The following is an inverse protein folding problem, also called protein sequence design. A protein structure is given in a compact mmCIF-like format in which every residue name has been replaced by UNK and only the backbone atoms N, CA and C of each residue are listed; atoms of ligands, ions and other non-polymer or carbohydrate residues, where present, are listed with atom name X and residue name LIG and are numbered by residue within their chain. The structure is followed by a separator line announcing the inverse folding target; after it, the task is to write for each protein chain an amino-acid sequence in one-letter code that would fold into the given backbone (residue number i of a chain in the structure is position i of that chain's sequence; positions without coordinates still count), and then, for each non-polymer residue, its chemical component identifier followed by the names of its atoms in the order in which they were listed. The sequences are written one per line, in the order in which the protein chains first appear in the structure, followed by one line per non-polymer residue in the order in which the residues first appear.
data_IF_906655917734
#
_entry.id   IF_906655917734
#
_cell.length_a   1.000
_cell.length_b   1.000
_cell.length_c   1.000
_cell.angle_alpha   90.00
_cell.angle_beta   90.00
_cell.angle_gamma   90.00
#
_symmetry.space_group_name_H-M   'P 1'
#
loop_
_entity.id
_entity.type
_entity.pdbx_description
1 polymer ?
#
# COMPACT_ATOMS: atom_id res chain seq x y z
N UNK A 1 -8.42 3.82 8.85
CA UNK A 1 -8.28 3.01 8.19
C UNK A 1 -6.74 3.14 7.69
N UNK A 2 -6.06 1.67 7.80
CA UNK A 2 -4.77 2.04 7.17
C UNK A 2 -4.22 2.35 5.99
N UNK A 3 -4.92 2.42 4.90
CA UNK A 3 -5.35 2.67 3.84
C UNK A 3 -5.37 3.77 3.54
N UNK A 4 -6.21 4.40 3.95
CA UNK A 4 -6.82 6.07 3.95
C UNK A 4 -4.84 6.67 4.45
N UNK A 5 -5.06 6.44 6.11
CA UNK A 5 -3.35 6.86 6.04
C UNK A 5 -2.18 6.70 5.52
N UNK A 6 -2.14 5.76 4.50
CA UNK A 6 -1.34 5.72 3.31
C UNK A 6 -1.31 6.89 2.25
N UNK A 7 -2.93 6.98 1.82
CA UNK A 7 -3.45 8.39 0.91
C UNK A 7 -2.68 9.39 1.68
N UNK A 8 -3.06 9.86 3.03
CA UNK A 8 -2.82 11.33 3.33
C UNK A 8 -1.09 11.29 3.51
N UNK A 9 -0.46 10.49 3.65
CA UNK A 9 0.69 10.89 4.09
C UNK A 9 1.43 10.99 2.32
N UNK A 10 0.43 10.14 1.33
CA UNK A 10 1.43 10.64 -0.02
C UNK A 10 0.68 11.89 -0.25
N UNK A 11 -0.13 12.35 -0.11
CA UNK A 11 -0.94 13.89 -0.44
C UNK A 11 -0.04 14.72 0.46
N UNK A 12 0.39 14.66 1.76
CA UNK A 12 1.43 15.65 2.47
C UNK A 12 2.60 15.50 2.04
N UNK A 13 3.28 14.32 1.21
CA UNK A 13 4.28 14.54 1.00
C UNK A 13 4.75 15.18 -0.42
N UNK A 14 3.82 15.24 -1.20
CA UNK A 14 3.10 15.44 -2.57
C UNK A 14 3.20 17.04 -2.11
N UNK A 15 2.88 17.86 -1.57
CA UNK A 15 2.53 19.31 -1.04
C UNK A 15 3.44 20.04 -0.47
N UNK A 16 4.56 18.91 0.86
CA UNK A 16 5.94 19.45 0.96
C UNK A 16 6.94 19.33 -0.63
N UNK A 17 6.76 18.62 -0.82
CA UNK A 17 7.56 18.25 -2.01
C UNK A 17 7.60 19.70 -3.05
N UNK A 18 6.45 20.11 -3.14
CA UNK A 18 6.36 21.40 -4.09
C UNK A 18 6.81 22.76 -3.31
N UNK A 19 7.11 22.91 -2.37
CA UNK A 19 7.28 23.95 -1.27
C UNK A 19 8.99 23.75 -1.20
N UNK A 20 9.47 22.30 -0.74
CA UNK A 20 11.08 22.36 -0.87
C UNK A 20 11.57 22.84 -2.78
N UNK A 21 10.31 22.30 -3.70
CA UNK A 21 11.22 22.56 -4.90
C UNK A 21 11.05 24.61 -4.77
N UNK A 22 10.45 24.98 -4.04
CA UNK A 22 10.26 26.37 -4.83
C UNK A 22 11.37 27.24 -3.61
N UNK A 23 11.84 26.53 -2.34
CA UNK A 23 12.80 27.08 -1.52
C UNK A 23 14.18 26.55 -1.62
N UNK A 24 14.28 25.10 -2.32
CA UNK A 24 15.60 24.94 -2.56
C UNK A 24 16.41 24.03 -3.86
N UNK A 25 15.17 24.72 -4.38
CA UNK A 25 15.55 23.93 -5.70
C UNK A 25 15.35 22.16 -5.89
N UNK A 26 15.69 21.83 -7.34
CA UNK A 26 15.90 20.37 -7.88
C UNK A 26 16.26 19.46 -7.42
N UNK A 27 17.87 19.39 -6.77
CA UNK A 27 18.41 18.99 -6.25
C UNK A 27 18.13 18.14 -4.98
N UNK A 28 17.19 19.18 -3.93
CA UNK A 28 16.94 18.45 -3.22
C UNK A 28 15.66 17.84 -3.07
N UNK A 29 15.21 17.72 -4.22
CA UNK A 29 13.91 16.78 -4.36
C UNK A 29 14.51 15.75 -4.88
N UNK A 30 15.55 15.79 -6.13
CA UNK A 30 16.31 14.49 -6.16
C UNK A 30 16.49 13.58 -5.37
N UNK A 31 17.34 14.26 -4.27
CA UNK A 31 17.64 13.37 -3.05
C UNK A 31 16.95 12.40 -2.39
N UNK A 32 15.22 12.59 -2.61
CA UNK A 32 14.39 11.77 -2.11
C UNK A 32 13.31 10.99 -3.47
N UNK A 33 13.57 11.09 -4.42
CA UNK A 33 13.10 10.90 -6.10
C UNK A 33 12.71 9.74 -5.96
N UNK A 34 13.89 8.68 -5.10
CA UNK A 34 13.51 7.33 -5.44
C UNK A 34 12.47 6.80 -4.70
N UNK A 35 12.69 7.14 -2.77
CA UNK A 35 11.81 6.94 -2.25
C UNK A 35 10.54 6.84 -2.33
N UNK A 36 10.24 8.59 -2.54
CA UNK A 36 9.11 8.90 -3.20
C UNK A 36 7.97 8.13 -4.13
N UNK A 37 8.90 7.81 -5.51
CA UNK A 37 8.33 6.99 -6.57
C UNK A 37 7.91 5.91 -5.95
N UNK A 38 8.87 5.43 -5.25
CA UNK A 38 8.44 4.06 -4.53
C UNK A 38 7.15 3.39 -3.66
N UNK A 39 7.28 4.90 -2.93
CA UNK A 39 6.15 5.01 -2.15
C UNK A 39 4.82 5.22 -2.72
N UNK A 40 4.82 5.80 -3.78
CA UNK A 40 3.36 5.97 -5.08
C UNK A 40 2.96 4.66 -5.87
N UNK A 41 4.38 4.04 -5.98
CA UNK A 41 4.15 2.84 -7.09
C UNK A 41 3.74 1.91 -5.77
N UNK A 42 3.61 1.96 -4.49
CA UNK A 42 3.13 0.68 -3.46
C UNK A 42 1.94 1.00 -2.90
N UNK A 43 1.69 2.67 -2.96
CA UNK A 43 0.32 3.36 -2.34
C UNK A 43 -0.53 2.33 -4.08
N UNK A 44 -0.17 2.77 -5.17
CA UNK A 44 -1.03 2.44 -6.33
C UNK A 44 -1.22 0.58 -6.70
N UNK A 45 -0.35 0.07 -6.29
CA UNK A 45 -0.37 -1.32 -6.36
C UNK A 45 -1.20 -1.97 -4.99
N UNK A 46 -1.24 -1.16 -4.01
CA UNK A 46 -2.06 -1.77 -2.84
C UNK A 46 -3.57 -1.39 -3.35
N UNK A 47 -3.96 0.04 -3.96
CA UNK A 47 -5.51 -0.01 -3.97
C UNK A 47 -6.15 -0.78 -5.15
N UNK A 48 -5.18 -1.47 -6.13
CA UNK A 48 -5.67 -2.52 -6.84
C UNK A 48 -5.83 -3.73 -6.40
N UNK A 49 -4.99 -4.54 -5.19
CA UNK A 49 -5.12 -5.45 -4.61
C UNK A 49 -6.33 -5.39 -3.61
N UNK A 50 -6.55 -3.95 -3.03
CA UNK A 50 -7.64 -3.66 -2.16
C UNK A 50 -9.42 -4.35 -2.92
N UNK A 51 -9.16 -3.54 -4.63
CA UNK A 51 -10.38 -3.68 -5.15
C UNK A 51 -10.42 -5.56 -6.21
N UNK A 52 -9.33 -5.40 -6.02
CA UNK A 52 -9.35 -7.45 -6.08
C UNK A 52 -9.73 -7.84 -4.64
N UNK A 53 -9.72 -7.63 -3.31
CA UNK A 53 -9.40 -8.15 -2.61
C UNK A 53 -11.27 -8.06 -2.12
N UNK A 54 -12.18 -7.16 -2.44
CA UNK A 54 -13.65 -6.56 -2.50
C UNK A 54 -14.28 -7.90 -3.01
N UNK A 55 -13.97 -7.59 -4.42
CA UNK A 55 -14.50 -8.95 -5.39
C UNK A 55 -14.11 -9.92 -4.93
N UNK A 56 -13.28 -10.01 -4.40
CA UNK A 56 -12.79 -11.74 -3.96
C UNK A 56 -13.76 -12.21 -2.69
N UNK A 57 -14.19 -11.23 -2.13
CA UNK A 57 -15.16 -11.39 -0.61
C UNK A 57 -16.46 -11.33 -1.14
N UNK A 58 -16.91 -10.95 -2.08
CA UNK A 58 -18.11 -10.89 -2.75
C UNK A 58 -18.14 -11.69 -3.06
N UNK A 59 -17.27 -12.92 -4.26
CA UNK A 59 -17.34 -14.34 -4.57
C UNK A 59 -17.43 -15.27 -3.21
N UNK A 60 -16.76 -15.17 -2.64
CA UNK A 60 -16.67 -15.82 -1.28
C UNK A 60 -18.04 -16.15 -0.62
N UNK A 61 -18.57 -14.39 -0.34
CA UNK A 61 -20.07 -14.64 0.17
C UNK A 61 -21.08 -15.14 -0.73
N UNK A 62 -21.10 -15.04 -1.96
CA UNK A 62 -21.96 -15.94 -2.94
C UNK A 62 -21.82 -17.60 -2.80
N UNK A 63 -20.05 -18.01 -2.97
CA UNK A 63 -19.95 -19.04 -2.48
C UNK A 63 -20.86 -19.82 -1.04
N UNK A 64 -20.84 -18.99 -0.34
CA UNK A 64 -21.02 -19.94 0.94
C UNK A 64 -22.70 -19.83 1.10
N UNK A 65 -23.43 -18.47 0.55
CA UNK A 65 -24.69 -18.55 0.46
C UNK A 65 -25.20 -19.98 -0.92
N UNK A 66 -24.50 -20.14 -1.82
CA UNK A 66 -25.15 -21.60 -2.47
C UNK A 66 -24.89 -23.08 -1.84
N UNK A 67 -24.02 -22.76 -1.01
CA UNK A 67 -23.42 -24.24 0.20
C UNK A 67 -24.01 -24.30 1.23
N UNK A 68 -24.88 -23.15 1.37
CA UNK A 68 -25.15 -23.15 2.80
C UNK A 68 -24.82 -22.94 4.05
N UNK A 69 -23.21 -22.25 4.04
CA UNK A 69 -22.22 -22.45 4.96
C UNK A 69 -22.36 -20.66 5.19
N UNK A 70 -23.56 -19.87 5.19
CA UNK A 70 -23.16 -18.88 5.63
C UNK A 70 -22.62 -17.98 7.00
N UNK A 71 -22.94 -19.43 7.81
CA UNK A 71 -21.94 -19.20 9.43
C UNK A 71 -20.84 -19.47 9.29
N UNK A 72 -20.20 -19.72 8.59
CA UNK A 72 -18.61 -20.28 8.69
C UNK A 72 -17.92 -19.31 8.50
N UNK A 73 -16.45 -19.22 9.43
CA UNK A 73 -15.75 -18.26 9.17
C UNK A 73 -14.76 -18.97 7.89
N UNK A 74 -14.29 -18.06 7.18
CA UNK A 74 -12.84 -18.11 6.54
C UNK A 74 -12.31 -19.23 6.18
N UNK A 75 -11.63 -19.15 7.62
CA UNK A 75 -10.82 -20.88 7.48
C UNK A 75 -11.57 -21.58 7.99
N UNK A 76 -13.14 -21.88 7.72
CA UNK A 76 -13.82 -23.17 7.62
C UNK A 76 -14.50 -23.60 6.31
N UNK A 77 -14.06 -22.92 5.42
CA UNK A 77 -14.21 -22.93 3.87
C UNK A 77 -13.76 -24.69 3.56
N UNK A 78 -14.58 -25.42 2.73
CA UNK A 78 -13.78 -26.65 2.33
C UNK A 78 -12.71 -26.31 1.58
N UNK A 79 -11.52 -26.50 1.86
CA UNK A 79 -10.50 -26.65 1.32
C UNK A 79 -10.47 -27.27 -0.56
N UNK A 80 -11.35 -27.94 -0.69
CA UNK A 80 -11.54 -28.61 -1.84
C UNK A 80 -12.20 -28.01 -3.53
N UNK A 81 -12.60 -26.70 -2.77
CA UNK A 81 -13.09 -25.75 -3.90
C UNK A 81 -11.99 -24.89 -4.20
N UNK A 82 -11.31 -24.64 -5.54
CA UNK A 82 -10.08 -23.83 -6.52
C UNK A 82 -10.61 -22.44 -6.19
N UNK A 83 -11.94 -22.07 -6.56
CA UNK A 83 -12.37 -21.18 -6.61
C UNK A 83 -12.32 -20.55 -4.97
N UNK A 84 -12.75 -21.19 -4.00
CA UNK A 84 -12.39 -20.63 -2.35
C UNK A 84 -11.09 -20.21 -2.20
N UNK A 85 -10.48 -21.33 -2.81
CA UNK A 85 -9.03 -21.10 -2.45
C UNK A 85 -7.99 -19.61 -3.37
N UNK A 86 -8.43 -19.20 -4.19
CA UNK A 86 -8.33 -18.54 -4.91
C UNK A 86 -8.30 -16.96 -4.60
N UNK A 87 -9.70 -16.79 -3.93
CA UNK A 87 -10.35 -15.47 -3.70
C UNK A 87 -10.02 -15.08 -2.28
N UNK A 88 -9.81 -16.51 -1.62
CA UNK A 88 -9.23 -16.51 -0.33
C UNK A 88 -7.84 -15.98 -0.46
N UNK A 89 -7.40 -16.41 -1.12
CA UNK A 89 -5.57 -16.05 -1.38
C UNK A 89 -5.45 -14.58 -2.12
N UNK A 90 -6.30 -14.15 -2.86
CA UNK A 90 -6.69 -12.47 -3.00
C UNK A 90 -6.73 -11.75 -1.73
N UNK A 91 -7.46 -12.06 -0.76
CA UNK A 91 -7.77 -11.19 0.20
C UNK A 91 -6.32 -11.10 1.17
N UNK A 92 -5.66 -12.83 1.53
CA UNK A 92 -4.67 -12.53 2.09
C UNK A 92 -3.22 -11.78 1.73
N UNK A 93 -3.23 -11.50 0.34
CA UNK A 93 -2.46 -11.14 -0.51
C UNK A 93 -2.33 -9.72 -0.37
N UNK A 94 -3.66 -8.76 -0.25
CA UNK A 94 -3.94 -7.63 -0.27
C UNK A 94 -3.44 -7.36 1.42
N UNK A 95 -3.96 -7.98 1.87
CA UNK A 95 -3.73 -7.91 3.32
C UNK A 95 -2.11 -8.18 4.34
N UNK A 96 -1.31 -8.28 3.57
CA UNK A 96 0.44 -8.85 3.68
C UNK A 96 0.86 -7.40 2.63
N UNK A 97 0.40 -7.47 1.79
CA UNK A 97 0.80 -6.22 0.89
C UNK A 97 0.87 -4.87 1.38
N UNK A 98 -0.57 -4.78 2.61
CA UNK A 98 -0.91 -3.10 3.32
C UNK A 98 -0.18 -3.56 4.51
N UNK A 99 0.28 -4.18 5.23
CA UNK A 99 0.92 -4.65 6.36
C UNK A 99 2.19 -4.92 6.21
N UNK A 100 2.50 -5.38 5.56
CA UNK A 100 3.75 -5.91 5.50
C UNK A 100 5.26 -4.95 4.16
N UNK A 101 4.23 -4.65 3.37
CA UNK A 101 5.06 -3.85 1.77
C UNK A 101 5.23 -2.38 1.59
N UNK A 102 3.92 -1.71 2.00
CA UNK A 102 3.59 -0.68 1.65
C UNK A 102 4.30 0.00 2.96
N UNK A 103 4.38 -0.17 4.17
CA UNK A 103 5.11 0.45 5.81
C UNK A 103 7.04 0.18 5.39
N UNK A 104 7.26 -0.56 4.67
CA UNK A 104 8.85 -0.23 4.35
C UNK A 104 9.21 0.47 3.56
N UNK A 105 7.98 1.09 2.28
CA UNK A 105 8.44 2.12 1.41
C UNK A 105 8.05 3.70 2.08
N UNK A 106 6.83 3.62 3.01
CA UNK A 106 6.83 4.81 3.87
C UNK A 106 7.80 5.23 4.68
N UNK A 107 8.22 3.98 5.55
CA UNK A 107 9.56 4.23 6.09
C UNK A 107 10.94 5.19 5.30
N UNK A 108 11.08 4.64 4.80
CA UNK A 108 12.04 5.17 3.04
C UNK A 108 11.95 6.74 3.31
N UNK A 109 10.41 7.30 3.04
CA UNK A 109 9.79 8.17 2.85
C UNK A 109 9.67 9.22 4.17
N UNK A 110 10.29 8.84 5.48
CA UNK A 110 9.87 9.18 6.82
C UNK A 110 11.45 10.75 6.75
N UNK A 111 12.68 10.26 5.72
CA UNK A 111 13.55 10.80 5.70
C UNK A 111 13.61 12.29 4.94
N UNK A 112 12.65 11.58 4.29
CA UNK A 112 12.58 13.01 3.13
C UNK A 112 11.50 14.17 4.05
N UNK A 113 10.68 13.31 4.86
CA UNK A 113 9.91 14.48 5.82
C UNK A 113 9.99 15.25 6.81
N UNK A 114 11.64 14.79 7.05
CA UNK A 114 12.68 15.57 8.45
C UNK A 114 13.36 16.60 7.98
N UNK A 115 13.36 16.85 6.15
CA UNK A 115 13.91 17.55 5.59
C UNK A 115 15.70 17.83 5.75
N UNK A 116 16.15 16.65 5.78
CA UNK A 116 17.72 16.37 6.02
C UNK A 116 18.08 16.15 4.88
N UNK A 117 19.32 16.99 4.39
CA UNK A 117 19.60 17.08 2.81
C UNK A 117 21.28 17.50 3.20
N UNK A 118 21.68 17.30 4.61
CA UNK A 118 23.22 16.78 4.75
C UNK A 118 23.76 16.52 3.80
N UNK A 119 23.38 15.46 3.39
CA UNK A 119 24.02 14.56 1.99
C UNK A 119 24.23 15.47 1.06
N UNK A 120 23.91 16.44 0.65
CA UNK A 120 23.98 17.38 -0.60
C UNK A 120 25.31 17.92 -0.41
N UNK A 121 25.58 18.38 1.13
CA UNK A 121 26.84 19.20 1.23
C UNK A 121 28.08 18.31 1.81
N UNK A 122 28.43 17.16 1.32
CA UNK A 122 29.31 15.96 1.78
C UNK A 122 30.55 16.48 0.23
N UNK A 123 31.46 16.50 0.89
CA UNK A 123 32.64 16.88 -0.09
C UNK A 123 33.72 15.84 0.08
N UNK A 124 34.87 15.37 -1.40
CA UNK A 124 35.23 14.48 -1.43
C UNK A 124 36.59 15.00 -1.07
#
# INVERSE_FOLDING_TARGET
NIFEGYCESLYETSMSTQEILKERGMESIALYATPFLMFISSVTAGWLLLQQAVIASEQLSRIRSKEGLEDLDDSALPVENENTIFYSNKMKTARYFLEAVIPQYHSLLEGGKKQNFDALEITF
#
